data_IF_009002434533
#
_entry.id   IF_009002434533
#
_cell.length_a   1.000
_cell.length_b   1.000
_cell.length_c   1.000
_cell.angle_alpha   90.00
_cell.angle_beta   90.00
_cell.angle_gamma   90.00
#
_symmetry.space_group_name_H-M   'P 1'
#
loop_
_entity.id
_entity.type
_entity.pdbx_description
1 polymer ?
#
# COMPACT_ATOMS: atom_id res chain seq x y z
N UNK A 1 -21.98 -7.10 4.79
CA UNK A 1 -23.43 -7.24 4.78
C UNK A 1 -24.49 -6.41 4.32
N UNK A 2 -24.15 -5.33 4.45
CA UNK A 2 -24.99 -4.37 3.68
C UNK A 2 -24.72 -4.64 2.02
N UNK A 3 -23.73 -4.04 1.59
CA UNK A 3 -22.99 -3.57 0.64
C UNK A 3 -23.18 -5.53 -0.51
N UNK A 4 -23.33 -6.32 0.06
CA UNK A 4 -23.44 -7.74 -0.26
C UNK A 4 -24.77 -7.66 -0.55
N UNK A 5 -25.87 -7.58 0.72
CA UNK A 5 -27.29 -7.44 0.41
C UNK A 5 -27.95 -6.70 -0.63
N UNK A 6 -26.99 -5.64 -1.34
CA UNK A 6 -27.28 -4.75 -2.42
C UNK A 6 -26.48 -5.18 -3.15
N UNK A 7 -25.90 -6.27 -3.66
CA UNK A 7 -25.43 -6.79 -4.78
C UNK A 7 -24.41 -5.78 -5.33
N UNK A 8 -23.46 -5.20 -4.33
CA UNK A 8 -22.74 -3.88 -4.82
C UNK A 8 -21.57 -5.09 -4.88
N UNK A 9 -20.99 -5.59 -3.96
CA UNK A 9 -20.16 -6.93 -4.23
C UNK A 9 -20.30 -8.09 -3.30
N UNK A 10 -19.70 -8.79 -3.51
CA UNK A 10 -19.65 -10.29 -3.28
C UNK A 10 -18.22 -10.83 -2.57
N UNK A 11 -18.18 -11.31 -1.48
CA UNK A 11 -17.32 -11.68 -0.42
C UNK A 11 -16.60 -12.59 -0.53
N UNK A 12 -16.04 -13.55 -0.59
CA UNK A 12 -15.09 -14.48 0.18
C UNK A 12 -14.41 -14.30 1.13
N UNK A 13 -14.26 -15.62 2.30
CA UNK A 13 -13.49 -15.53 2.80
C UNK A 13 -12.12 -16.44 2.33
N UNK A 14 -10.94 -15.47 2.99
CA UNK A 14 -9.57 -15.94 2.68
C UNK A 14 -8.91 -16.84 3.64
N UNK A 15 -9.52 -18.70 3.23
CA UNK A 15 -9.02 -19.51 4.33
C UNK A 15 -7.75 -19.58 4.81
N UNK A 16 -7.93 -19.86 6.00
CA UNK A 16 -6.26 -20.08 6.65
C UNK A 16 -4.99 -18.88 6.64
N UNK A 17 -5.88 -17.97 6.63
CA UNK A 17 -5.14 -16.55 6.27
C UNK A 17 -5.14 -15.99 8.10
N UNK A 18 -3.49 -15.71 9.03
CA UNK A 18 -3.58 -15.02 9.63
C UNK A 18 -3.87 -13.71 10.18
N UNK A 19 -4.17 -13.06 11.27
CA UNK A 19 -4.15 -11.99 11.68
C UNK A 19 -2.70 -11.35 11.69
N UNK A 20 -2.30 -10.34 11.43
CA UNK A 20 -0.72 -9.86 11.08
C UNK A 20 -0.59 -9.58 12.88
N UNK A 21 0.78 -10.74 13.29
CA UNK A 21 1.01 -9.99 14.73
C UNK A 21 0.61 -11.14 15.45
N UNK A 22 -0.42 -12.27 14.73
CA UNK A 22 -1.03 -13.63 15.48
C UNK A 22 0.68 -14.73 15.81
N UNK A 23 0.37 -15.18 16.89
CA UNK A 23 -0.53 -14.75 17.86
C UNK A 23 -0.22 -14.12 18.72
N UNK A 24 1.32 -13.04 18.76
CA UNK A 24 1.54 -12.08 19.92
C UNK A 24 0.26 -10.81 20.46
N UNK A 25 -0.14 -10.98 19.08
CA UNK A 25 -0.53 -9.41 19.82
C UNK A 25 -1.95 -10.17 20.47
N UNK A 26 -2.46 -9.76 21.26
CA UNK A 26 -4.05 -9.56 21.97
C UNK A 26 -5.51 -9.59 21.30
N UNK A 27 -5.56 -10.67 21.05
CA UNK A 27 -7.33 -10.49 20.75
C UNK A 27 -7.31 -10.73 18.57
N UNK A 28 -5.58 -11.36 18.36
CA UNK A 28 -5.36 -11.53 17.21
C UNK A 28 -5.81 -13.44 16.57
N UNK A 29 -6.61 -13.70 15.54
CA UNK A 29 -6.74 -15.09 15.17
C UNK A 29 -6.03 -15.59 14.12
N UNK A 30 -5.65 -16.99 14.37
CA UNK A 30 -5.75 -17.77 12.76
C UNK A 30 -6.29 -17.80 12.14
N UNK A 31 -7.55 -17.29 12.00
CA UNK A 31 -8.47 -17.00 11.07
C UNK A 31 -9.47 -16.31 10.78
N UNK A 32 -10.32 -16.91 9.51
CA UNK A 32 -11.45 -16.12 9.65
C UNK A 32 -12.15 -14.45 10.05
N UNK A 33 -11.23 -13.81 9.29
CA UNK A 33 -11.30 -12.15 9.31
C UNK A 33 -10.89 -11.56 8.05
N UNK A 34 -10.60 -12.18 7.30
CA UNK A 34 -9.82 -11.52 5.83
C UNK A 34 -10.89 -11.87 4.68
N UNK A 35 -11.46 -11.45 4.29
CA UNK A 35 -12.23 -11.23 2.64
C UNK A 35 -11.19 -10.69 1.55
N UNK A 36 -11.57 -11.53 0.58
CA UNK A 36 -11.67 -11.42 -0.81
C UNK A 36 -12.58 -10.56 -1.89
N UNK A 37 -12.96 -10.47 -2.92
CA UNK A 37 -13.70 -10.11 -3.63
C UNK A 37 -13.77 -11.42 -4.58
N UNK A 38 -15.18 -11.87 -5.23
CA UNK A 38 -15.20 -12.38 -5.94
C UNK A 38 -14.59 -11.88 -7.03
N UNK A 39 -13.76 -12.70 -8.02
CA UNK A 39 -13.85 -12.81 -9.43
C UNK A 39 -15.74 -12.42 -10.07
N UNK A 40 -15.06 -10.97 -10.93
CA UNK A 40 -15.92 -10.92 -11.39
C UNK A 40 -15.57 -10.61 -13.10
N UNK A 41 -16.65 -11.24 -14.13
CA UNK A 41 -16.52 -10.92 -15.39
C UNK A 41 -16.55 -9.27 -16.34
N UNK A 42 -15.87 -9.07 -16.57
CA UNK A 42 -15.95 -7.52 -17.42
C UNK A 42 -16.75 -7.17 -18.31
N UNK A 43 -17.26 -8.55 -19.18
CA UNK A 43 -18.23 -8.44 -19.61
C UNK A 43 -19.14 -7.45 -18.95
N UNK A 44 -19.93 -7.75 -17.17
CA UNK A 44 -20.66 -7.40 -16.66
C UNK A 44 -20.58 -5.60 -16.45
N UNK A 45 -19.92 -5.08 -16.25
CA UNK A 45 -19.28 -3.22 -16.48
C UNK A 45 -20.10 -2.98 -18.31
N UNK A 46 -20.28 -3.61 -19.09
CA UNK A 46 -21.22 -3.03 -20.50
C UNK A 46 -19.99 -1.78 -20.88
N UNK A 47 -20.12 -0.93 -20.97
CA UNK A 47 -19.21 0.13 -21.13
C UNK A 47 -18.90 1.24 -20.18
N UNK A 48 -18.59 0.77 -18.84
CA UNK A 48 -17.94 1.41 -17.58
C UNK A 48 -16.69 0.76 -17.90
N UNK A 49 -16.38 -0.78 -18.28
CA UNK A 49 -15.09 -1.31 -18.51
C UNK A 49 -14.07 -0.34 -18.75
N UNK A 50 -14.19 -0.21 -19.54
CA UNK A 50 -13.18 1.21 -19.89
C UNK A 50 -12.62 2.49 -19.20
N UNK A 51 -13.17 2.63 -17.78
CA UNK A 51 -13.66 3.17 -16.67
C UNK A 51 -12.35 2.60 -15.96
N UNK A 52 -11.99 1.39 -15.75
CA UNK A 52 -10.84 0.53 -15.44
C UNK A 52 -9.46 0.56 -15.76
N UNK A 53 -8.68 0.70 -15.35
CA UNK A 53 -7.45 1.14 -15.39
C UNK A 53 -6.77 -0.11 -15.73
N UNK A 54 -5.98 -1.02 -16.29
CA UNK A 54 -5.52 -2.50 -15.93
C UNK A 54 -4.18 -1.94 -15.77
N UNK A 55 -3.66 -2.53 -14.50
CA UNK A 55 -2.11 -2.76 -13.64
C UNK A 55 -1.39 -4.07 -14.24
N UNK A 56 -0.81 -4.24 -15.61
CA UNK A 56 -0.17 -5.38 -16.11
C UNK A 56 0.50 -6.09 -15.33
N UNK A 57 1.20 -5.21 -14.15
CA UNK A 57 2.41 -6.00 -13.77
C UNK A 57 2.18 -7.04 -12.37
N UNK A 58 1.06 -6.27 -11.88
CA UNK A 58 1.00 -7.69 -10.61
C UNK A 58 -0.53 -8.72 -10.89
N UNK A 59 -0.34 -9.52 -10.12
CA UNK A 59 -0.80 -11.23 -10.74
C UNK A 59 -2.43 -10.86 -10.83
N UNK A 60 -2.20 -10.69 -12.19
CA UNK A 60 -3.48 -10.66 -13.24
C UNK A 60 -4.15 -12.02 -13.50
N UNK A 61 -5.56 -12.49 -12.65
CA UNK A 61 -6.11 -13.31 -13.14
C UNK A 61 -6.03 -14.54 -11.78
N UNK A 62 -5.00 -14.51 -10.54
CA UNK A 62 -5.24 -15.18 -9.87
C UNK A 62 -6.08 -14.68 -8.39
N UNK A 63 -6.48 -15.26 -7.71
CA UNK A 63 -7.52 -14.97 -6.74
C UNK A 63 -6.61 -14.89 -5.38
N UNK A 64 -6.64 -14.23 -4.31
CA UNK A 64 -6.07 -14.47 -2.84
C UNK A 64 -5.77 -16.15 -2.31
N UNK A 65 -7.01 -16.87 -2.76
CA UNK A 65 -7.04 -18.35 -2.16
C UNK A 65 -5.84 -19.15 -3.20
N UNK A 66 -6.17 -19.20 -4.08
CA UNK A 66 -5.15 -19.67 -4.98
C UNK A 66 -3.55 -19.14 -4.89
N UNK A 67 -3.54 -18.06 -4.79
CA UNK A 67 -1.88 -18.14 -4.50
C UNK A 67 -1.39 -18.27 -3.35
N UNK A 68 -2.29 -18.46 -2.19
CA UNK A 68 -1.83 -19.37 -0.75
C UNK A 68 -1.49 -20.69 -1.27
N UNK A 69 -2.64 -21.15 -1.80
CA UNK A 69 -2.75 -22.68 -2.42
C UNK A 69 -1.89 -23.02 -3.02
N UNK A 70 -1.35 -22.03 -4.26
CA UNK A 70 -0.46 -22.52 -4.78
C UNK A 70 1.07 -22.15 -4.25
N UNK A 71 1.31 -22.25 -3.16
CA UNK A 71 2.73 -21.66 -1.79
C UNK A 71 3.17 -20.53 -1.77
N UNK A 72 2.11 -19.35 -1.97
CA UNK A 72 2.34 -18.32 -2.09
C UNK A 72 3.53 -17.54 -2.90
N UNK A 73 3.85 -15.92 -2.32
CA UNK A 73 4.73 -15.54 -2.93
C UNK A 73 5.88 -15.96 -3.28
N UNK A 74 6.77 -16.93 -2.43
CA UNK A 74 7.83 -17.41 -2.26
C UNK A 74 7.84 -18.84 -3.46
N UNK A 75 6.53 -19.38 -3.86
CA UNK A 75 6.98 -20.01 -5.10
C UNK A 75 5.74 -19.60 -6.30
N UNK A 76 6.41 -18.93 -7.03
CA UNK A 76 5.66 -18.32 -8.00
C UNK A 76 6.00 -19.49 -9.56
N UNK A 77 7.12 -20.31 -9.23
CA UNK A 77 7.40 -21.65 -10.03
C UNK A 77 6.07 -22.11 -10.14
N UNK A 78 5.18 -22.89 -8.92
CA UNK A 78 4.12 -23.36 -8.77
C UNK A 78 2.62 -22.66 -9.21
N UNK A 79 3.32 -21.55 -9.59
CA UNK A 79 1.60 -20.83 -9.61
C UNK A 79 1.18 -21.60 -11.32
N UNK A 80 -0.20 -21.50 -11.63
CA UNK A 80 -0.94 -22.00 -12.60
C UNK A 80 -1.02 -21.16 -13.83
N UNK A 81 -0.08 -21.06 -14.31
CA UNK A 81 0.34 -20.01 -15.29
C UNK A 81 -1.17 -20.09 -16.56
N UNK A 82 -1.52 -21.05 -16.69
CA UNK A 82 -2.48 -21.19 -18.01
C UNK A 82 -4.16 -20.77 -17.32
N UNK A 83 -4.31 -21.40 -15.96
CA UNK A 83 -5.27 -20.53 -15.04
C UNK A 83 -5.30 -19.33 -15.89
N UNK A 84 -4.38 -18.43 -15.04
CA UNK A 84 -4.31 -16.86 -14.88
C UNK A 84 -4.23 -16.29 -16.55
N UNK A 85 -3.90 -17.15 -17.54
CA UNK A 85 -3.69 -16.34 -18.82
C UNK A 85 -5.65 -16.56 -19.42
N UNK A 86 -5.59 -18.15 -19.15
CA UNK A 86 -7.31 -18.23 -19.27
C UNK A 86 -8.45 -17.44 -18.82
N UNK A 87 -7.93 -16.41 -17.81
CA UNK A 87 -9.29 -15.50 -16.93
C UNK A 87 -8.34 -14.55 -18.07
N UNK A 88 -7.31 -13.99 -17.90
CA UNK A 88 -7.05 -12.24 -18.64
C UNK A 88 -7.40 -12.71 -19.83
N UNK A 89 -7.66 -13.70 -20.79
CA UNK A 89 -8.09 -13.71 -22.24
C UNK A 89 -9.41 -13.21 -22.15
N UNK A 90 -9.95 -13.98 -20.68
CA UNK A 90 -11.89 -13.71 -20.73
C UNK A 90 -12.23 -12.78 -20.30
N UNK A 91 -10.98 -11.67 -19.56
CA UNK A 91 -11.34 -10.54 -19.28
C UNK A 91 -12.04 -10.67 -17.71
N UNK A 92 -11.70 -11.89 -17.01
CA UNK A 92 -12.13 -12.20 -15.68
C UNK A 92 -10.87 -11.26 -14.87
N UNK A 93 -11.66 -10.32 -13.88
CA UNK A 93 -11.29 -9.44 -12.83
C UNK A 93 -11.19 -10.31 -11.50
N UNK A 94 -9.95 -10.08 -11.01
CA UNK A 94 -9.80 -10.47 -10.24
C UNK A 94 -8.64 -9.37 -8.61
N UNK A 95 -8.45 -9.71 -7.20
CA UNK A 95 -7.49 -9.17 -6.52
C UNK A 95 -8.51 -7.54 -6.46
N UNK A 96 -7.73 -6.10 -6.67
CA UNK A 96 -8.63 -4.77 -6.37
C UNK A 96 -8.70 -4.70 -7.48
N UNK A 97 -8.48 -4.93 -8.96
CA UNK A 97 -9.48 -4.93 -10.50
C UNK A 97 -10.69 -5.28 -10.02
N UNK A 98 -10.92 -6.50 -9.41
CA UNK A 98 -11.83 -7.24 -9.15
C UNK A 98 -13.26 -6.53 -8.55
N UNK A 99 -11.89 -6.11 -7.10
CA UNK A 99 -13.01 -4.98 -5.92
C UNK A 99 -13.45 -4.14 -6.95
N UNK A 100 -12.96 -3.24 -7.37
CA UNK A 100 -13.11 -1.45 -8.60
C UNK A 100 -13.76 -2.18 -9.05
N UNK A 101 -13.73 -3.93 -9.91
CA UNK A 101 -15.09 -3.21 -10.93
C UNK A 101 -16.63 -3.89 -10.05
N UNK A 102 -16.49 -4.69 -8.92
CA UNK A 102 -17.78 -4.74 -8.04
C UNK A 102 -18.63 -3.21 -7.93
N UNK A 103 -17.45 -2.54 -7.10
CA UNK A 103 -18.15 -0.64 -6.95
C UNK A 103 -18.09 -0.44 -8.53
N UNK A 104 -17.65 -0.35 -9.57
CA UNK A 104 -17.93 0.41 -10.34
C UNK A 104 -19.23 -0.28 -11.35
N UNK A 105 -19.58 -1.75 -11.39
CA UNK A 105 -20.61 -2.23 -11.58
C UNK A 105 -22.28 -1.87 -10.54
N UNK A 106 -21.54 -1.66 -9.54
CA UNK A 106 -22.38 -1.09 -8.11
C UNK A 106 -23.06 0.54 -8.67
N UNK A 107 -22.14 1.12 -8.96
CA UNK A 107 -22.72 2.74 -9.09
C UNK A 107 -23.53 2.42 -10.25
N UNK A 108 -22.90 1.83 -11.56
CA UNK A 108 -23.60 2.23 -12.77
C UNK A 108 -25.03 1.42 -13.04
N UNK A 109 -25.52 0.24 -12.07
CA UNK A 109 -26.46 -0.44 -11.63
C UNK A 109 -28.08 0.31 -11.26
N UNK A 110 -27.38 1.47 -10.11
CA UNK A 110 -27.84 2.61 -9.76
C UNK A 110 -28.03 3.85 -10.29
N UNK A 111 -27.49 3.93 -11.41
CA UNK A 111 -27.69 5.20 -12.60
C UNK A 111 -27.04 6.04 -11.91
N UNK A 112 -25.55 6.20 -10.94
CA UNK A 112 -25.38 7.30 -10.36
C UNK A 112 -24.75 8.01 -11.50
N UNK A 113 -24.62 9.21 -11.59
CA UNK A 113 -24.15 9.95 -12.57
C UNK A 113 -22.47 10.18 -12.27
N UNK A 114 -21.63 9.57 -13.05
CA UNK A 114 -20.24 9.84 -12.92
C UNK A 114 -19.65 10.90 -13.86
N UNK A 115 -18.81 11.98 -13.45
CA UNK A 115 -18.10 12.91 -14.53
C UNK A 115 -16.89 12.41 -14.53
N UNK A 116 -16.65 11.95 -15.70
CA UNK A 116 -14.91 11.67 -15.62
C UNK A 116 -14.32 12.86 -16.24
N UNK A 117 -12.71 13.24 -16.34
CA UNK A 117 -12.03 14.21 -16.41
C UNK A 117 -12.73 15.70 -16.11
N UNK A 118 -13.00 15.98 -14.95
CA UNK A 118 -13.77 16.98 -14.23
C UNK A 118 -12.84 17.56 -13.05
N UNK A 119 -12.07 17.88 -12.82
CA UNK A 119 -11.43 17.58 -11.57
C UNK A 119 -11.74 19.00 -10.81
N UNK A 120 -12.41 18.76 -9.21
CA UNK A 120 -13.07 19.82 -8.51
C UNK A 120 -11.50 20.34 -8.31
N UNK A 121 -11.86 21.78 -8.51
CA UNK A 121 -11.20 22.66 -7.91
C UNK A 121 -11.77 23.87 -6.54
N UNK A 122 -12.55 23.60 -6.35
CA UNK A 122 -13.40 24.82 -5.10
C UNK A 122 -14.66 24.20 -4.92
N UNK A 123 -14.37 24.20 -3.75
CA UNK A 123 -15.79 24.40 -2.68
C UNK A 123 -16.21 25.40 -2.41
N UNK A 124 -17.66 25.37 -3.42
CA UNK A 124 -18.79 26.44 -3.34
C UNK A 124 -19.64 26.61 -1.62
N UNK A 125 -19.65 28.19 -1.34
CA UNK A 125 -20.12 28.24 0.03
C UNK A 125 -21.17 28.92 0.04
N UNK A 126 -22.02 29.10 0.56
CA UNK A 126 -23.08 30.32 1.12
C UNK A 126 -23.53 30.28 2.72
N UNK A 127 -23.38 31.59 2.83
CA UNK A 127 -23.90 32.09 4.41
C UNK A 127 -23.37 30.79 5.36
N UNK A 128 -21.81 30.33 5.71
CA UNK A 128 -20.93 29.89 6.23
C UNK A 128 -21.39 28.20 6.38
N UNK A 129 -21.88 27.82 4.66
CA UNK A 129 -22.35 26.14 4.50
C UNK A 129 -21.85 26.00 3.23
N UNK A 130 -21.83 24.99 3.21
CA UNK A 130 -20.80 24.16 1.59
C UNK A 130 -22.30 24.07 0.94
N UNK A 131 -22.30 24.27 0.15
CA UNK A 131 -23.50 24.25 -1.06
C UNK A 131 -22.97 23.93 -1.85
N UNK A 132 -21.96 22.71 -2.38
CA UNK A 132 -21.59 22.22 -3.59
C UNK A 132 -20.02 22.73 -4.14
N UNK A 133 -19.88 22.30 -5.17
CA UNK A 133 -18.70 22.57 -5.99
C UNK A 133 -18.58 22.85 -7.06
N UNK A 134 -17.09 23.32 -7.55
CA UNK A 134 -16.65 23.44 -9.18
C UNK A 134 -16.10 22.66 -9.87
N UNK A 135 -16.17 22.17 -10.65
CA UNK A 135 -15.00 21.70 -11.78
C UNK A 135 -14.71 22.18 -12.83
N UNK A 136 -13.34 22.63 -13.01
CA UNK A 136 -12.67 23.41 -13.84
C UNK A 136 -12.38 22.29 -14.84
N UNK A 137 -12.78 21.99 -15.91
CA UNK A 137 -12.08 21.54 -17.15
C UNK A 137 -11.67 22.02 -18.42
N UNK A 138 -10.91 21.87 -19.72
CA UNK A 138 -10.52 21.82 -20.54
C UNK A 138 -11.99 21.95 -21.48
N UNK A 139 -12.91 21.79 -21.39
CA UNK A 139 -14.44 21.59 -21.82
C UNK A 139 -15.53 22.64 -21.25
N UNK A 140 -14.61 23.13 -19.98
CA UNK A 140 -15.65 24.65 -19.13
C UNK A 140 -15.70 23.90 -18.08
N UNK A 141 -16.42 24.65 -17.16
CA UNK A 141 -16.22 25.25 -16.16
C UNK A 141 -18.10 24.50 -15.11
N UNK A 142 -17.94 23.55 -14.35
CA UNK A 142 -19.31 23.06 -14.03
C UNK A 142 -19.49 23.46 -12.59
N UNK A 143 -20.59 24.14 -11.91
CA UNK A 143 -21.44 24.06 -10.73
C UNK A 143 -22.23 23.13 -10.24
N UNK A 144 -21.87 22.10 -9.42
CA UNK A 144 -22.55 21.04 -8.66
C UNK A 144 -23.04 21.17 -7.42
N UNK A 145 -24.55 21.78 -7.26
CA UNK A 145 -25.28 22.09 -6.20
C UNK A 145 -25.54 20.61 -5.04
N UNK A 146 -25.19 20.62 -3.94
CA UNK A 146 -25.82 19.49 -2.79
C UNK A 146 -25.03 19.71 -1.71
N UNK A 147 -24.80 18.66 -0.97
CA UNK A 147 -23.80 18.25 0.15
C UNK A 147 -22.40 17.37 -0.46
N UNK A 148 -21.59 17.40 0.28
CA UNK A 148 -20.31 17.36 -0.15
C UNK A 148 -19.69 16.18 0.44
N UNK A 149 -19.37 15.12 -0.08
CA UNK A 149 -18.10 13.99 0.33
C UNK A 149 -17.03 14.10 -0.21
N UNK A 150 -15.63 14.50 0.58
CA UNK A 150 -14.68 14.27 0.03
C UNK A 150 -14.37 12.72 0.53
N UNK A 151 -13.95 11.71 -1.21
CA UNK A 151 -13.47 10.63 -0.70
C UNK A 151 -11.79 10.27 -2.16
N UNK A 152 -11.43 11.01 -1.95
CA UNK A 152 -10.41 11.38 -3.18
C UNK A 152 -9.10 10.94 -2.83
N UNK A 153 -9.11 9.61 -1.71
CA UNK A 153 -7.75 9.61 -1.75
C UNK A 153 -6.93 9.73 -0.54
N UNK A 154 -5.54 9.50 -0.70
CA UNK A 154 -4.34 9.97 0.75
C UNK A 154 -3.58 11.48 0.26
N UNK A 155 -2.37 11.72 0.28
CA UNK A 155 -1.84 12.75 0.24
C UNK A 155 -0.66 11.96 -0.77
N UNK A 156 -0.48 10.71 -1.18
CA UNK A 156 0.69 10.25 -0.80
C UNK A 156 1.76 10.70 -2.23
N UNK A 157 1.21 11.44 -3.01
CA UNK A 157 1.86 12.66 -4.01
C UNK A 157 1.93 13.75 -4.25
N UNK A 158 1.41 14.72 -2.92
CA UNK A 158 1.17 16.01 -2.52
C UNK A 158 3.05 16.01 -1.83
N UNK A 159 3.97 16.78 -2.49
CA UNK A 159 5.08 16.95 -1.78
C UNK A 159 5.17 17.72 -0.31
N UNK A 160 4.04 18.56 -0.41
CA UNK A 160 4.11 19.17 0.95
C UNK A 160 3.46 18.65 2.18
N UNK A 161 2.43 17.90 1.95
CA UNK A 161 1.94 16.93 2.89
C UNK A 161 2.22 15.82 3.15
N UNK A 162 3.16 14.56 2.63
CA UNK A 162 4.07 13.58 2.10
C UNK A 162 4.91 13.79 3.13
N UNK A 163 5.74 15.40 3.10
CA UNK A 163 6.61 15.20 4.45
C UNK A 163 6.40 15.82 5.62
N UNK A 164 5.39 16.48 5.68
CA UNK A 164 4.45 16.72 6.75
C UNK A 164 3.73 15.98 7.41
N UNK A 165 3.00 14.55 7.00
CA UNK A 165 2.58 13.66 7.33
C UNK A 165 3.52 12.80 8.00
N UNK A 166 4.55 12.54 7.20
CA UNK A 166 5.58 10.91 7.46
C UNK A 166 6.95 11.30 7.70
N UNK A 167 7.37 12.68 7.21
CA UNK A 167 8.46 12.98 7.30
C UNK A 167 9.73 12.24 6.64
N UNK A 168 9.49 11.16 5.86
CA UNK A 168 10.12 10.19 5.06
C UNK A 168 10.97 11.64 3.98
N UNK A 169 12.51 11.90 3.68
CA UNK A 169 13.71 12.53 2.42
C UNK A 169 13.15 12.20 1.31
N UNK A 170 12.86 12.88 0.55
CA UNK A 170 12.38 12.87 -0.90
C UNK A 170 12.82 11.94 -1.49
N UNK A 171 14.15 12.44 -1.31
CA UNK A 171 15.06 11.19 -2.76
C UNK A 171 15.24 9.87 -1.50
N UNK A 172 14.48 9.31 -0.14
CA UNK A 172 14.52 7.72 -0.17
C UNK A 172 12.96 7.79 0.24
N UNK A 173 12.13 8.51 -0.23
CA UNK A 173 10.58 7.93 0.02
C UNK A 173 10.10 7.76 -1.69
N UNK A 174 8.83 7.20 -1.25
CA UNK A 174 7.74 7.72 -2.98
C UNK A 174 6.52 6.77 -2.74
N UNK A 175 6.18 6.20 -2.95
CA UNK A 175 4.57 5.64 -3.15
C UNK A 175 4.25 4.60 -4.48
N UNK A 176 3.34 3.59 -3.49
CA UNK A 176 2.83 2.45 -4.51
C UNK A 176 1.02 3.19 -5.24
N UNK A 177 0.50 4.48 -4.57
CA UNK A 177 -0.83 4.89 -4.91
C UNK A 177 -0.19 5.63 -6.30
N UNK A 178 -1.20 5.33 -7.10
CA UNK A 178 -1.10 6.15 -8.49
C UNK A 178 -0.83 7.72 -8.26
N UNK A 179 -0.29 8.07 -9.50
CA UNK A 179 0.21 9.61 -9.39
C UNK A 179 -0.81 10.56 -9.06
N UNK A 180 -2.19 10.46 -9.44
CA UNK A 180 -3.11 11.23 -9.36
C UNK A 180 -4.08 11.69 -7.52
N UNK A 181 -2.89 10.46 -6.90
CA UNK A 181 -3.32 10.79 -5.30
C UNK A 181 -2.72 11.84 -4.54
N UNK A 182 -3.05 12.91 -5.06
CA UNK A 182 -2.38 14.01 -4.75
C UNK A 182 -2.58 14.56 -3.73
N UNK A 183 -3.61 14.39 -3.01
CA UNK A 183 -4.18 14.83 -1.49
C UNK A 183 -5.54 16.04 -1.70
N UNK A 184 -5.77 15.83 -3.14
CA UNK A 184 -6.77 17.27 -3.56
C UNK A 184 -8.05 17.50 -2.37
N UNK A 185 -8.85 16.55 -1.62
CA UNK A 185 -9.97 16.69 -1.13
C UNK A 185 -9.10 17.40 0.29
N UNK A 186 -7.84 16.91 0.43
CA UNK A 186 -7.55 17.61 1.75
C UNK A 186 -7.27 19.21 1.26
N UNK A 187 -6.89 19.87 0.28
CA UNK A 187 -6.52 20.76 -0.65
C UNK A 187 -8.01 21.27 0.05
N UNK A 188 -9.02 20.75 -0.85
CA UNK A 188 -10.04 21.15 -0.75
C UNK A 188 -11.02 21.65 0.56
N UNK A 189 -11.05 20.62 1.57
CA UNK A 189 -11.09 21.13 2.55
C UNK A 189 -10.58 22.08 3.58
N UNK A 190 -9.10 22.25 3.15
CA UNK A 190 -8.46 23.80 3.50
C UNK A 190 -8.52 25.04 3.15
N UNK A 191 -9.51 24.97 1.83
CA UNK A 191 -10.06 26.14 1.39
C UNK A 191 -11.29 26.85 2.29
N UNK A 192 -11.77 26.08 2.69
CA UNK A 192 -12.92 26.10 3.93
C UNK A 192 -13.02 26.26 5.29
N UNK A 193 -11.51 25.77 5.85
CA UNK A 193 -10.92 26.20 7.29
C UNK A 193 -11.00 24.58 7.95
N UNK A 194 -11.34 23.44 7.33
CA UNK A 194 -11.21 22.24 7.72
C UNK A 194 -9.99 22.42 8.52
N UNK A 195 -9.64 21.17 9.56
CA UNK A 195 -8.41 20.68 11.03
C UNK A 195 -8.37 19.82 9.72
N UNK A 196 -6.61 19.71 9.75
CA UNK A 196 -5.92 18.07 9.46
C UNK A 196 -5.24 17.62 10.37
N UNK A 197 -5.39 16.69 11.14
CA UNK A 197 -4.26 15.56 11.46
C UNK A 197 -3.16 14.71 11.11
N UNK A 198 -2.09 14.36 11.74
CA UNK A 198 -1.41 13.37 11.36
C UNK A 198 -1.55 11.99 12.47
N UNK A 199 -1.19 11.25 12.15
CA UNK A 199 -1.37 9.83 12.77
C UNK A 199 0.23 10.19 13.49
N UNK A 200 0.94 9.67 14.85
CA UNK A 200 2.25 9.48 14.95
C UNK A 200 3.01 8.84 14.01
N UNK A 201 4.08 9.23 13.33
CA UNK A 201 5.03 8.80 12.63
C UNK A 201 5.65 7.50 12.55
N UNK A 202 5.46 6.83 13.48
CA UNK A 202 5.51 5.12 13.80
C UNK A 202 4.42 4.23 13.63
N UNK A 203 3.13 5.11 13.10
CA UNK A 203 1.94 4.85 12.40
C UNK A 203 1.73 4.91 11.34
N UNK A 204 2.73 5.00 10.44
CA UNK A 204 2.53 5.18 8.82
C UNK A 204 2.46 3.82 8.38
N UNK A 205 1.87 3.61 7.00
CA UNK A 205 1.98 2.42 6.83
C UNK A 205 2.60 2.43 5.50
N UNK A 206 3.68 2.27 5.81
CA UNK A 206 5.27 2.47 4.86
C UNK A 206 5.55 1.13 4.41
N UNK A 207 6.24 0.35 3.30
CA UNK A 207 6.75 -0.21 3.31
C UNK A 207 7.77 -0.50 2.68
N UNK A 208 8.77 -1.33 3.07
CA UNK A 208 10.20 -0.95 1.83
C UNK A 208 9.84 -1.54 0.67
N UNK A 209 10.30 -0.70 -0.72
CA UNK A 209 10.65 -0.92 -2.07
C UNK A 209 11.43 -0.15 -3.01
N UNK A 210 11.21 -0.21 -3.97
CA UNK A 210 12.17 0.30 -4.99
C UNK A 210 12.06 1.22 -6.04
N UNK A 211 12.67 1.87 -7.14
CA UNK A 211 11.91 2.30 -8.00
C UNK A 211 12.61 1.86 -9.11
N UNK A 212 11.45 1.91 -10.14
CA UNK A 212 12.06 1.66 -11.44
C UNK A 212 12.41 2.29 -12.00
N UNK A 213 13.28 2.17 -13.33
CA UNK A 213 14.06 3.47 -14.06
C UNK A 213 12.91 3.89 -14.79
N UNK A 214 11.84 3.49 -15.23
CA UNK A 214 10.67 3.87 -15.84
C UNK A 214 9.28 3.82 -15.60
N UNK A 215 8.12 4.66 -15.20
CA UNK A 215 6.81 3.35 -15.26
C UNK A 215 5.97 2.76 -16.36
N UNK A 216 5.52 2.13 -16.15
CA UNK A 216 5.47 0.94 -17.37
C UNK A 216 3.85 0.86 -17.60
N UNK A 217 3.01 2.02 -17.05
CA UNK A 217 1.70 1.93 -17.07
C UNK A 217 1.30 3.67 -17.76
N UNK A 218 0.23 4.11 -17.72
CA UNK A 218 -0.08 5.46 -17.19
C UNK A 218 -0.85 5.60 -16.32
N UNK A 219 -0.06 6.66 -15.42
CA UNK A 219 -0.47 6.54 -13.93
C UNK A 219 0.23 5.62 -12.78
N UNK A 220 1.29 5.14 -13.68
CA UNK A 220 2.41 4.33 -13.07
C UNK A 220 2.97 5.20 -12.06
N UNK A 221 3.10 4.69 -10.61
CA UNK A 221 4.06 5.87 -9.85
C UNK A 221 5.60 5.34 -10.37
N UNK A 222 5.78 4.49 -10.75
CA UNK A 222 6.87 4.20 -10.94
C UNK A 222 7.41 3.48 -9.31
N UNK A 223 6.76 3.15 -9.01
CA UNK A 223 7.95 2.24 -7.89
C UNK A 223 6.94 0.91 -7.75
N UNK A 224 7.97 0.16 -6.87
CA UNK A 224 7.08 -1.45 -6.33
C UNK A 224 7.87 -1.53 -5.01
N UNK A 225 6.63 -2.47 -4.11
CA UNK A 225 6.87 -2.74 -2.60
C UNK A 225 7.40 -4.08 -3.05
N UNK A 226 8.32 -4.23 -1.72
CA UNK A 226 9.75 -5.42 -2.26
C UNK A 226 9.08 -6.46 -0.93
N UNK A 227 9.23 -7.44 -1.11
CA UNK A 227 8.95 -8.54 -0.55
C UNK A 227 9.88 -9.47 -0.25
N UNK A 228 10.45 -9.72 -1.17
CA UNK A 228 11.70 -10.35 -1.38
C UNK A 228 12.91 -10.15 -0.28
N UNK A 229 13.32 -8.98 0.19
CA UNK A 229 13.81 -8.68 1.41
C UNK A 229 13.44 -9.62 2.91
N UNK A 230 12.76 -10.25 2.66
CA UNK A 230 11.50 -10.88 3.84
C UNK A 230 12.61 -12.28 3.53
N UNK A 231 13.12 -12.55 2.15
CA UNK A 231 13.27 -14.42 1.79
C UNK A 231 14.75 -14.53 2.35
N UNK A 232 14.83 -15.90 2.47
CA UNK A 232 16.31 -16.10 2.91
C UNK A 232 17.35 -15.55 1.66
N UNK A 233 18.79 -15.99 2.39
CA UNK A 233 19.59 -15.62 1.09
C UNK A 233 19.72 -14.16 0.57
N UNK A 234 19.14 -13.07 1.64
CA UNK A 234 19.33 -11.84 1.34
C UNK A 234 19.68 -10.80 2.79
N UNK A 235 20.01 -9.71 2.54
CA UNK A 235 20.05 -8.49 3.89
C UNK A 235 19.85 -7.52 3.32
N UNK A 236 18.96 -6.23 4.23
CA UNK A 236 19.43 -5.36 4.41
C UNK A 236 20.72 -4.12 5.12
N UNK A 237 21.31 -3.33 4.17
CA UNK A 237 22.68 -2.81 4.70
C UNK A 237 22.05 -1.15 4.25
N UNK A 238 23.31 -0.03 5.30
CA UNK A 238 23.33 1.01 4.97
C UNK A 238 24.29 1.12 4.30
N UNK A 239 24.72 2.38 4.21
CA UNK A 239 25.60 3.10 3.37
C UNK A 239 26.95 2.62 3.75
N UNK A 240 27.57 2.16 5.20
CA UNK A 240 28.60 1.94 5.67
C UNK A 240 28.66 0.08 5.82
N UNK A 241 27.60 -0.42 5.23
CA UNK A 241 27.67 -2.09 4.75
C UNK A 241 27.21 -2.86 5.98
N UNK A 242 26.57 -2.23 6.63
CA UNK A 242 25.72 -2.74 8.58
C UNK A 242 24.26 -2.74 8.30
N UNK A 243 23.92 -3.92 8.40
CA UNK A 243 22.83 -4.76 8.96
C UNK A 243 22.24 -3.41 9.92
N UNK A 244 20.95 -3.15 9.89
CA UNK A 244 20.53 -2.29 11.24
C UNK A 244 19.50 -2.45 11.60
N UNK A 245 18.31 -3.74 11.49
CA UNK A 245 17.23 -4.20 11.67
C UNK A 245 17.46 -5.96 11.62
N UNK A 246 15.91 -6.26 12.47
CA UNK A 246 15.22 -7.54 11.82
C UNK A 246 14.80 -6.89 9.78
N UNK A 247 15.61 -7.42 9.52
CA UNK A 247 15.47 -6.69 7.78
C UNK A 247 14.41 -7.91 7.03
N UNK A 248 13.31 -9.24 7.76
CA UNK A 248 12.27 -9.89 7.52
C UNK A 248 11.14 -9.12 7.90
N UNK A 249 11.17 -7.89 8.64
CA UNK A 249 10.18 -7.52 9.48
C UNK A 249 10.13 -6.00 9.14
N UNK A 250 9.05 -5.51 8.07
CA UNK A 250 8.53 -4.48 7.91
C UNK A 250 8.45 -3.31 9.00
N UNK A 251 7.90 -3.25 10.14
CA UNK A 251 8.09 -2.50 10.98
C UNK A 251 9.41 -2.28 11.55
N UNK A 252 10.12 -3.40 11.94
CA UNK A 252 11.94 -2.97 12.01
C UNK A 252 12.41 -2.50 11.26
N UNK A 253 12.34 -2.19 9.74
CA UNK A 253 13.23 -2.08 8.52
C UNK A 253 12.83 -0.27 8.40
N UNK A 254 11.40 -0.26 8.72
CA UNK A 254 11.52 1.33 8.97
C UNK A 254 11.96 1.88 10.12
N UNK A 255 11.61 1.08 11.29
CA UNK A 255 12.13 2.24 12.41
C UNK A 255 13.38 1.96 12.44
N UNK A 256 14.19 1.36 11.77
CA UNK A 256 15.69 0.89 11.49
C UNK A 256 16.56 2.55 10.35
N UNK A 257 15.31 2.19 9.38
CA UNK A 257 15.52 2.92 8.65
C UNK A 257 15.61 4.77 8.73
N UNK A 258 14.36 4.77 9.90
CA UNK A 258 13.79 6.34 9.89
C UNK A 258 14.77 6.89 11.44
N UNK A 259 15.89 5.76 11.97
CA UNK A 259 16.53 6.03 13.09
C UNK A 259 16.98 7.18 12.88
N UNK A 260 17.13 8.20 13.76
CA UNK A 260 17.79 9.91 13.43
C UNK A 260 18.65 10.06 15.20
N UNK A 261 20.06 10.43 14.58
CA UNK A 261 21.12 11.13 15.20
C UNK A 261 20.39 12.21 15.92
N UNK A 262 21.21 12.46 17.01
CA UNK A 262 21.38 14.14 17.73
C UNK A 262 21.32 15.14 17.22
N UNK A 263 21.90 15.16 16.05
CA UNK A 263 22.21 16.10 14.88
C UNK A 263 21.14 16.30 13.71
N UNK A 264 20.08 15.50 13.88
CA UNK A 264 19.39 14.87 12.50
C UNK A 264 19.65 14.47 11.56
N UNK A 265 21.12 13.58 11.42
CA UNK A 265 21.36 12.51 10.52
C UNK A 265 20.45 11.51 10.42
N UNK A 266 20.63 10.43 9.36
CA UNK A 266 19.63 9.43 9.67
C UNK A 266 21.01 8.29 8.98
N UNK A 267 21.56 7.61 9.91
CA UNK A 267 22.75 6.68 9.53
C UNK A 267 22.41 5.45 8.50
N UNK A 268 21.06 5.37 8.33
CA UNK A 268 20.56 4.41 7.91
C UNK A 268 20.14 4.59 6.60
N UNK A 269 20.24 5.75 5.80
CA UNK A 269 19.49 6.48 4.86
C UNK A 269 21.02 6.92 4.11
N UNK A 270 21.02 6.81 2.72
CA UNK A 270 20.01 4.98 1.97
C UNK A 270 20.79 4.25 2.39
N UNK A 271 19.79 3.03 1.98
CA UNK A 271 19.95 1.75 2.79
C UNK A 271 19.71 0.62 1.03
N UNK A 272 20.14 -0.57 1.28
CA UNK A 272 20.35 -1.03 0.22
C UNK A 272 20.03 -2.78 0.71
N UNK A 273 19.12 -3.57 -0.83
CA UNK A 273 19.03 -5.08 -0.48
C UNK A 273 20.13 -5.26 -1.40
N UNK A 274 20.64 -6.49 -0.66
CA UNK A 274 21.99 -7.08 -1.22
C UNK A 274 21.51 -8.77 -1.19
N UNK A 275 21.96 -9.64 -2.05
CA UNK A 275 20.88 -11.04 -2.39
C UNK A 275 22.26 -11.92 -3.14
N UNK A 276 21.99 -13.11 -3.23
CA UNK A 276 22.79 -13.91 -4.16
C UNK A 276 22.36 -14.38 -5.65
N UNK A 277 22.83 -15.26 -6.28
CA UNK A 277 22.35 -15.50 -6.98
C UNK A 277 21.15 -16.90 -6.95
N UNK A 278 21.79 -17.24 -5.47
CA UNK A 278 20.26 -18.33 -5.35
C UNK A 278 19.03 -17.99 -4.92
N UNK A 279 19.24 -16.63 -4.64
CA UNK A 279 17.83 -16.03 -4.10
C UNK A 279 16.89 -15.47 -5.51
N UNK A 280 18.01 -14.83 -6.45
CA UNK A 280 17.67 -14.60 -8.06
C UNK A 280 16.75 -15.56 -8.43
N UNK A 281 17.71 -17.23 -8.55
CA UNK A 281 17.18 -18.00 -9.52
C UNK A 281 16.09 -19.01 -8.58
N UNK A 282 15.74 -18.52 -7.43
CA UNK A 282 14.42 -18.84 -6.65
C UNK A 282 13.31 -18.32 -6.26
N UNK A 283 13.35 -16.76 -6.66
CA UNK A 283 12.51 -15.95 -6.13
C UNK A 283 11.80 -15.23 -7.14
N UNK A 284 13.21 -14.73 -7.66
CA UNK A 284 13.59 -12.99 -8.79
C UNK A 284 13.09 -12.01 -7.97
N UNK A 285 13.01 -11.07 -8.58
CA UNK A 285 12.03 -9.67 -8.42
C UNK A 285 11.32 -8.90 -8.61
N UNK A 286 10.15 -8.79 -7.87
CA UNK A 286 8.97 -8.20 -8.00
C UNK A 286 8.27 -8.56 -9.45
N UNK A 287 8.28 -8.08 -10.18
CA UNK A 287 8.13 -8.40 -11.81
C UNK A 287 8.47 -9.21 -12.81
N UNK A 288 9.87 -9.59 -12.28
CA UNK A 288 11.44 -10.56 -12.67
C UNK A 288 10.83 -11.70 -12.63
N UNK A 289 11.02 -12.79 -13.08
CA UNK A 289 10.44 -14.19 -12.54
C UNK A 289 11.87 -14.78 -11.81
N UNK A 290 11.69 -15.97 -11.32
CA UNK A 290 13.08 -16.91 -11.28
C UNK A 290 13.98 -16.90 -11.99
N UNK A 291 14.87 -16.72 -11.95
CA UNK A 291 15.94 -16.98 -12.67
C UNK A 291 15.98 -15.64 -13.92
N UNK A 292 14.88 -14.84 -14.38
CA UNK A 292 14.49 -13.92 -15.91
C UNK A 292 15.75 -12.97 -15.18
N UNK A 293 16.14 -12.31 -16.51
CA UNK A 293 17.46 -10.91 -16.44
C UNK A 293 16.57 -9.88 -15.76
N UNK A 294 17.11 -9.00 -14.89
CA UNK A 294 16.59 -7.95 -14.34
C UNK A 294 16.28 -7.13 -15.48
N UNK A 295 15.36 -6.34 -14.50
CA UNK A 295 14.61 -4.88 -15.66
C UNK A 295 16.12 -4.02 -15.80
N UNK A 296 16.32 -3.27 -16.61
CA UNK A 296 17.80 -2.70 -17.08
C UNK A 296 17.91 -1.40 -16.11
N UNK A 297 19.36 -1.47 -15.10
CA UNK A 297 19.25 -0.29 -15.06
C UNK A 297 18.76 -0.71 -13.37
N UNK A 298 18.00 -1.50 -12.99
CA UNK A 298 17.45 -1.83 -11.26
C UNK A 298 18.28 -2.32 -10.65
N UNK A 299 18.73 -3.68 -11.01
CA UNK A 299 19.84 -4.42 -10.10
C UNK A 299 21.64 -3.67 -10.46
N UNK A 300 22.17 -3.86 -9.73
CA UNK A 300 23.56 -4.19 -9.52
C UNK A 300 23.92 -5.56 -9.36
N UNK A 301 24.75 -6.09 -10.27
CA UNK A 301 25.21 -7.49 -10.31
C UNK A 301 27.23 -7.18 -10.49
N UNK A 302 27.76 -8.11 -9.31
CA UNK A 302 28.95 -8.15 -9.22
C UNK A 302 29.60 -9.69 -8.94
N UNK A 303 30.87 -9.71 -9.39
CA UNK A 303 31.25 -11.10 -9.26
C UNK A 303 31.76 -11.77 -7.51
N UNK A 304 32.15 -10.40 -7.17
CA UNK A 304 32.31 -10.38 -5.66
C UNK A 304 31.34 -9.13 -4.96
N UNK A 305 31.51 -9.59 -3.74
CA UNK A 305 31.17 -8.45 -2.40
C UNK A 305 31.62 -7.01 -2.59
N UNK A 306 32.83 -7.05 -3.30
CA UNK A 306 33.89 -5.91 -2.58
C UNK A 306 32.91 -5.29 -3.81
N UNK A 307 33.10 -5.45 -5.15
CA UNK A 307 33.19 -5.41 -6.53
C UNK A 307 31.76 -4.53 -6.60
N UNK A 308 30.80 -5.47 -6.11
CA UNK A 308 29.21 -4.76 -5.63
C UNK A 308 29.35 -3.72 -4.80
N UNK A 309 29.90 -3.68 -3.33
CA UNK A 309 29.88 -2.41 -2.65
C UNK A 309 30.51 -1.75 -3.34
N UNK A 310 31.11 -1.33 -4.13
CA UNK A 310 32.03 -0.49 -5.31
C UNK A 310 30.98 0.67 -5.82
N UNK A 311 30.29 -0.39 -6.95
CA UNK A 311 29.37 -0.31 -8.15
C UNK A 311 28.05 0.65 -6.89
N UNK A 312 27.93 0.41 -5.88
CA UNK A 312 26.66 0.66 -5.19
C UNK A 312 26.69 2.46 -4.20
N UNK A 313 27.81 2.15 -4.22
CA UNK A 313 29.14 3.17 -3.33
C UNK A 313 28.59 2.71 -1.67
N UNK A 314 28.75 1.51 -1.35
CA UNK A 314 28.84 1.02 0.33
C UNK A 314 29.79 0.60 0.39
N UNK A 315 30.10 1.11 1.50
CA UNK A 315 32.04 0.50 2.00
C UNK A 315 32.16 -0.86 2.02
N UNK A 316 33.12 -1.41 1.58
CA UNK A 316 33.69 -2.59 1.07
C UNK A 316 33.67 -3.36 2.09
N UNK A 317 34.78 -2.65 3.19
CA UNK A 317 35.44 -3.91 3.94
C UNK A 317 34.13 -4.27 4.88
N UNK A 318 33.38 -2.60 5.12
CA UNK A 318 31.69 -3.00 6.24
C UNK A 318 31.00 -3.91 5.74
N UNK A 319 30.88 -4.40 4.37
CA UNK A 319 29.56 -4.88 3.87
C UNK A 319 30.50 -6.21 3.61
N UNK A 320 31.64 -6.35 3.52
CA UNK A 320 32.25 -8.01 3.66
C UNK A 320 32.26 -8.32 5.08
N UNK A 321 32.62 -7.60 6.08
CA UNK A 321 32.46 -8.39 7.57
C UNK A 321 31.44 -8.28 8.06
N UNK A 322 30.16 -8.03 7.50
CA UNK A 322 28.61 -8.25 7.66
C UNK A 322 28.08 -9.37 7.22
N UNK A 323 28.67 -9.22 6.12
CA UNK A 323 28.32 -10.75 5.25
C UNK A 323 29.04 -11.86 6.03
N UNK A 324 30.19 -11.88 6.02
CA UNK A 324 30.64 -12.87 7.49
C UNK A 324 30.39 -13.16 8.42
N UNK A 325 29.72 -12.27 9.11
CA UNK A 325 29.71 -12.99 10.41
C UNK A 325 27.99 -12.85 10.34
N UNK A 326 26.94 -12.75 8.80
CA UNK A 326 25.51 -13.01 8.79
C UNK A 326 25.97 -14.47 8.81
N UNK A 327 26.66 -14.51 7.60
CA UNK A 327 26.84 -16.16 7.02
C UNK A 327 26.88 -17.73 8.08
N UNK A 328 27.59 -16.77 9.13
CA UNK A 328 28.21 -18.16 10.27
C UNK A 328 26.66 -18.35 11.00
N UNK A 329 26.08 -17.44 11.17
CA UNK A 329 24.82 -17.71 11.94
C UNK A 329 23.82 -18.52 11.42
N UNK A 330 23.92 -17.67 9.64
CA UNK A 330 22.39 -18.53 8.66
C UNK A 330 22.68 -19.74 8.45
N UNK A 331 23.49 -20.21 8.08
CA UNK A 331 24.01 -21.86 7.80
C UNK A 331 23.20 -22.72 8.91
N UNK A 332 23.02 -21.74 10.22
CA UNK A 332 22.49 -22.76 11.15
C UNK A 332 20.98 -22.26 11.45
N UNK A 333 20.69 -21.11 10.05
CA UNK A 333 18.81 -20.38 10.66
C UNK A 333 18.72 -19.24 11.58
N UNK A 334 20.30 -19.24 11.83
CA UNK A 334 19.67 -18.12 12.96
C UNK A 334 20.52 -16.58 13.09
N UNK A 335 20.13 -15.79 13.53
CA UNK A 335 20.45 -14.12 13.30
C UNK A 335 20.37 -13.83 14.95
N UNK A 336 21.42 -13.49 15.67
CA UNK A 336 21.63 -13.64 17.58
C UNK A 336 21.26 -12.04 17.10
N UNK A 337 21.63 -11.47 16.42
CA UNK A 337 21.86 -9.97 16.22
C UNK A 337 19.90 -8.98 16.42
N UNK A 338 19.44 -9.96 15.51
CA UNK A 338 18.63 -9.11 15.03
C UNK A 338 16.86 -9.96 15.57
N UNK A 339 17.34 -11.18 15.20
CA UNK A 339 16.51 -12.23 14.93
C UNK A 339 15.60 -12.19 13.94
N UNK A 340 16.01 -12.10 12.90
CA UNK A 340 15.20 -12.49 11.78
C UNK A 340 15.02 -13.64 11.47
N UNK A 341 14.11 -13.92 11.06
CA UNK A 341 12.84 -15.07 10.91
C UNK A 341 12.26 -16.04 12.39
N UNK A 342 12.36 -14.94 13.22
CA UNK A 342 12.02 -15.44 14.49
C UNK A 342 10.68 -15.34 14.83
N UNK A 343 9.94 -14.06 13.98
CA UNK A 343 8.77 -13.58 14.11
C UNK A 343 7.61 -14.45 13.08
N UNK A 344 6.34 -14.92 14.22
CA UNK A 344 5.68 -16.09 13.68
C UNK A 344 5.20 -15.69 12.48
N UNK A 345 4.02 -14.46 12.40
CA UNK A 345 3.35 -13.84 11.46
C UNK A 345 4.46 -13.89 9.61
N UNK A 346 5.82 -13.44 10.08
CA UNK A 346 7.01 -13.51 9.03
C UNK A 346 7.01 -14.92 8.59
N UNK A 347 7.12 -15.99 9.10
CA UNK A 347 7.53 -17.24 8.97
C UNK A 347 6.65 -17.73 8.03
N UNK A 348 5.43 -17.31 8.30
CA UNK A 348 4.38 -18.03 7.23
C UNK A 348 3.80 -17.17 6.41
N UNK A 349 3.84 -15.79 6.11
CA UNK A 349 3.43 -15.46 4.96
C UNK A 349 4.81 -14.46 4.36
N UNK A 350 6.10 -14.67 4.71
CA UNK A 350 7.02 -13.95 3.92
C UNK A 350 8.17 -14.81 3.75
N UNK A 351 8.18 -15.87 4.53
CA UNK A 351 9.88 -16.91 4.29
C UNK A 351 8.73 -17.54 3.20
N UNK A 352 9.96 -18.59 2.81
CA UNK A 352 9.92 -19.82 2.32
C UNK A 352 9.82 -20.68 3.11
N UNK A 353 8.27 -21.76 3.37
CA UNK A 353 8.26 -22.83 4.09
C UNK A 353 8.87 -24.30 3.41
N UNK A 354 9.78 -23.78 2.62
CA UNK A 354 10.76 -25.38 1.80
C UNK A 354 12.10 -25.04 2.13
N UNK A 355 12.36 -23.61 2.31
CA UNK A 355 13.78 -23.23 2.95
C UNK A 355 14.25 -24.07 3.90
N UNK A 356 14.87 -24.47 4.55
CA UNK A 356 15.73 -24.83 5.38
C UNK A 356 16.97 -24.87 6.11
N UNK A 357 17.09 -24.30 7.34
CA UNK A 357 16.39 -24.68 8.49
C UNK A 357 15.39 -22.89 8.69
N UNK A 358 15.78 -22.38 8.08
CA UNK A 358 14.84 -20.67 8.94
C UNK A 358 14.08 -20.60 7.36
N UNK A 359 12.88 -20.26 7.43
CA UNK A 359 11.97 -20.02 5.64
C UNK A 359 12.86 -18.21 5.60
N UNK A 360 12.90 -17.61 6.50
CA UNK A 360 13.87 -15.77 6.37
C UNK A 360 15.54 -15.96 6.35
N UNK A 361 16.17 -16.94 6.56
CA UNK A 361 17.89 -16.94 6.78
C UNK A 361 18.24 -17.76 5.97
N UNK A 362 19.10 -17.50 5.12
CA UNK A 362 20.10 -18.38 4.15
C UNK A 362 21.51 -17.82 4.17
N UNK A 363 22.19 -18.17 3.96
CA UNK A 363 23.82 -17.55 3.74
C UNK A 363 23.95 -16.97 2.28
N UNK A 364 24.33 -15.83 2.01
CA UNK A 364 25.04 -15.33 0.94
C UNK A 364 26.19 -15.84 0.57
N UNK A 365 26.32 -16.97 -0.49
CA UNK A 365 27.37 -17.68 -0.77
C UNK A 365 27.48 -17.94 -2.19
N UNK A 366 26.49 -17.77 -3.17
CA UNK A 366 26.48 -17.93 -4.63
C UNK A 366 26.59 -16.49 -5.89
N UNK A 367 27.65 -16.48 -6.27
CA UNK A 367 27.62 -15.60 -6.99
C UNK A 367 27.12 -15.79 -8.46
N UNK A 368 26.77 -14.98 -8.84
CA UNK A 368 27.01 -13.33 -8.08
C UNK A 368 26.16 -12.94 -7.67
N UNK A 369 26.76 -11.79 -6.81
CA UNK A 369 26.10 -10.57 -5.90
C UNK A 369 25.12 -9.81 -6.67
N UNK A 370 24.16 -9.60 -5.85
CA UNK A 370 23.28 -8.24 -6.56
C UNK A 370 22.72 -7.60 -5.37
N UNK A 371 22.71 -6.35 -6.19
CA UNK A 371 22.19 -5.18 -5.04
C UNK A 371 21.53 -4.21 -5.40
N UNK A 372 20.64 -3.39 -4.90
CA UNK A 372 19.92 -2.19 -5.24
C UNK A 372 19.73 -1.45 -4.08
N UNK A 373 19.56 0.23 -4.76
CA UNK A 373 19.23 0.79 -3.18
C UNK A 373 17.68 0.58 -3.23
N UNK A 374 16.97 1.01 -2.15
CA UNK A 374 15.89 0.84 -1.89
C UNK A 374 15.27 2.24 -1.02
N UNK A 375 14.22 1.95 -0.86
CA UNK A 375 13.42 3.59 -0.99
C UNK A 375 11.89 3.01 0.49
N UNK A 376 11.90 4.20 1.14
CA UNK A 376 10.72 4.02 1.87
C UNK A 376 8.93 4.34 1.31
N UNK A 377 8.51 3.62 0.79
CA UNK A 377 7.39 3.74 0.06
C UNK A 377 5.83 3.41 1.04
N UNK A 378 4.95 4.85 0.74
CA UNK A 378 3.82 5.19 0.87
C UNK A 378 2.95 4.60 0.20
N UNK A 379 1.73 3.72 1.27
CA UNK A 379 0.60 2.18 0.43
C UNK A 379 -0.33 3.00 0.01
N UNK A 380 -1.03 4.37 -0.11
CA UNK A 380 -2.04 5.10 -0.06
C UNK A 380 -2.80 4.72 0.86
N UNK A 381 -2.19 4.55 2.08
CA UNK A 381 -3.02 4.22 3.23
C UNK A 381 -2.71 5.49 4.01
N UNK A 382 -3.95 6.76 4.95
CA UNK A 382 -3.67 7.83 5.02
C UNK A 382 -2.40 7.79 6.05
N UNK A 383 -1.17 8.79 6.58
CA UNK A 383 -0.71 9.01 7.41
C UNK A 383 -1.44 10.23 8.44
N UNK A 384 -2.09 10.66 7.58
CA UNK A 384 -3.21 11.82 7.93
C UNK A 384 -4.01 12.49 6.98
N UNK A 385 -4.82 13.40 7.13
CA UNK A 385 -5.57 13.95 6.40
C UNK A 385 -6.39 15.02 6.95
N UNK A 386 -7.95 15.54 6.75
CA UNK A 386 -8.65 15.68 7.46
C UNK A 386 -9.39 15.14 8.69
N UNK A 387 -9.53 16.42 9.83
CA UNK A 387 -10.26 15.40 10.75
C UNK A 387 -11.77 15.66 10.79
N UNK A 388 -12.41 14.62 10.84
CA UNK A 388 -13.58 13.88 10.74
C UNK A 388 -14.32 13.07 11.74
N UNK A 389 -15.66 14.09 11.95
CA UNK A 389 -16.13 13.23 13.15
C UNK A 389 -16.98 11.69 12.63
N UNK A 390 -17.58 11.31 13.66
CA UNK A 390 -18.38 9.54 13.23
C UNK A 390 -19.14 9.32 12.43
N UNK A 391 -19.94 10.78 11.82
CA UNK A 391 -20.51 10.38 10.55
C UNK A 391 -19.94 11.01 9.23
N UNK A 392 -18.29 11.26 9.65
CA UNK A 392 -17.98 11.92 8.54
C UNK A 392 -17.49 13.52 8.42
N UNK A 393 -18.72 13.80 9.42
CA UNK A 393 -18.86 15.75 9.01
C UNK A 393 -17.43 15.81 9.15
N UNK A 394 -16.57 17.01 8.06
CA UNK A 394 -15.44 17.70 8.56
C UNK A 394 -15.26 18.82 9.73
N UNK A 395 -14.56 18.35 10.27
CA UNK A 395 -14.15 19.55 11.93
C UNK A 395 -13.55 20.71 11.14
N UNK A 396 -14.03 21.84 11.30
CA UNK A 396 -13.09 23.15 11.32
C UNK A 396 -12.14 23.28 12.47
N UNK A 397 -10.88 24.10 12.01
CA UNK A 397 -10.00 24.82 12.96
C UNK A 397 -10.29 25.31 14.42
N UNK A 398 -11.88 25.58 14.38
CA UNK A 398 -12.56 26.45 15.23
C UNK A 398 -12.97 24.64 16.35
N UNK A 399 -13.03 23.84 15.97
CA UNK A 399 -13.42 22.70 16.46
C UNK A 399 -14.67 22.61 16.17
N UNK A 400 -15.87 23.12 14.83
CA UNK A 400 -16.95 23.24 14.83
C UNK A 400 -17.32 22.00 13.54
N UNK A 401 -17.85 21.08 13.64
CA UNK A 401 -18.30 20.82 12.05
C UNK A 401 -18.61 21.98 10.97
N UNK A 402 -17.98 21.38 9.84
CA UNK A 402 -18.46 22.89 8.85
C UNK A 402 -19.70 22.04 8.26
N UNK A 403 -20.36 22.70 8.21
CA UNK A 403 -22.24 22.46 7.58
C UNK A 403 -21.88 22.35 6.23
N UNK A 404 -22.94 21.17 5.62
CA UNK A 404 -22.86 20.56 4.37
C UNK A 404 -21.65 19.84 3.51
N UNK A 405 -20.57 19.66 4.58
CA UNK A 405 -19.26 19.32 4.02
C UNK A 405 -19.10 17.66 5.26
N UNK A 406 -18.34 16.36 4.19
CA UNK A 406 -18.15 15.17 4.60
C UNK A 406 -16.79 14.61 4.05
N UNK A 407 -16.31 13.97 4.75
CA UNK A 407 -14.95 13.18 4.39
C UNK A 407 -14.71 11.98 4.85
N UNK A 408 -14.37 10.83 3.53
CA UNK A 408 -14.43 9.79 4.09
C UNK A 408 -13.56 9.27 3.76
N UNK A 409 -13.10 7.89 3.91
CA UNK A 409 -11.65 6.87 3.23
C UNK A 409 -10.50 8.08 4.03
N UNK A 410 -9.47 7.69 2.84
CA UNK A 410 -8.12 7.85 3.21
C UNK A 410 -7.99 9.61 3.01
N UNK A 411 -9.00 10.53 2.64
CA UNK A 411 -8.91 11.62 3.07
C UNK A 411 -8.41 12.16 4.27
N UNK A 412 -9.11 11.12 4.76
CA UNK A 412 -9.40 11.62 6.74
C UNK A 412 -8.38 11.10 7.26
N UNK A 413 -8.26 11.81 8.20
CA UNK A 413 -6.84 11.30 9.45
C UNK A 413 -7.15 10.10 9.89
N UNK A 414 -6.87 9.20 10.73
CA UNK A 414 -6.81 7.41 11.31
C UNK A 414 -7.15 8.17 12.78
N UNK A 415 -8.17 8.12 13.51
CA UNK A 415 -8.26 8.66 14.31
C UNK A 415 -7.58 6.70 15.88
N UNK A 416 -8.15 5.88 15.14
CA UNK A 416 -7.98 4.41 15.68
C UNK A 416 -7.68 3.40 14.68
N UNK A 417 -6.43 2.42 15.42
CA UNK A 417 -5.69 1.88 14.22
C UNK A 417 -4.91 2.28 13.46
N UNK A 418 -3.72 2.55 14.10
CA UNK A 418 -2.00 3.28 13.35
C UNK A 418 -1.10 2.26 14.00
N UNK A 419 0.08 2.12 12.92
CA UNK A 419 1.30 1.61 13.58
C UNK A 419 1.39 0.12 13.55
N UNK A 420 1.69 -0.30 14.60
CA UNK A 420 1.44 -2.02 14.54
C UNK A 420 0.46 -2.61 14.77
N UNK A 421 -0.79 -1.67 15.17
CA UNK A 421 -2.23 -2.12 14.72
C UNK A 421 -2.42 -2.39 13.63
N UNK A 422 -2.45 -1.84 12.40
CA UNK A 422 -2.90 -2.15 10.82
C UNK A 422 -2.53 -3.31 10.71
N UNK A 423 -4.07 -3.82 10.36
CA UNK A 423 -4.38 -5.44 9.66
C UNK A 423 -4.73 -4.75 8.23
N UNK A 424 -4.60 -5.95 7.20
CA UNK A 424 -5.28 -5.95 6.08
C UNK A 424 -6.43 -5.34 5.99
N UNK A 425 -7.29 -4.75 5.18
CA UNK A 425 -8.59 -4.33 4.69
C UNK A 425 -9.12 -3.88 5.10
N UNK A 426 -8.00 -2.88 6.51
CA UNK A 426 -8.60 -2.00 7.18
C UNK A 426 -9.43 -0.47 6.95
N UNK A 427 -8.70 -0.28 5.62
CA UNK A 427 -8.38 0.93 4.80
C UNK A 427 -10.01 1.01 3.78
N UNK A 428 -10.00 -0.21 3.21
CA UNK A 428 -11.15 -0.26 2.74
C UNK A 428 -12.70 -0.63 3.86
N UNK A 429 -12.53 -1.51 4.81
CA UNK A 429 -13.63 -1.27 5.58
C UNK A 429 -13.95 -0.05 6.24
N UNK A 430 -12.95 0.42 6.58
CA UNK A 430 -13.33 1.88 6.86
C UNK A 430 -13.89 2.94 5.82
N UNK A 431 -13.68 3.25 4.49
CA UNK A 431 -14.25 3.43 4.02
C UNK A 431 -15.01 3.24 3.40
N UNK A 432 -15.60 2.12 3.38
CA UNK A 432 -16.98 1.41 3.43
C UNK A 432 -17.85 1.79 4.37
N UNK A 433 -17.19 2.00 5.68
CA UNK A 433 -18.31 1.78 6.88
C UNK A 433 -18.61 3.43 7.00
N UNK A 434 -17.84 4.82 7.06
CA UNK A 434 -17.65 5.62 6.89
C UNK A 434 -18.33 6.38 5.88
N UNK A 435 -18.12 5.74 4.92
CA UNK A 435 -19.36 5.99 3.59
C UNK A 435 -20.52 5.59 3.71
N UNK A 436 -20.56 4.94 4.63
CA UNK A 436 -22.53 4.28 4.78
C UNK A 436 -23.02 5.11 5.67
N UNK A 437 -22.25 5.70 7.00
CA UNK A 437 -22.61 6.22 7.93
C UNK A 437 -23.20 7.95 7.43
N UNK A 438 -22.03 8.55 6.53
CA UNK A 438 -21.92 9.20 5.96
C UNK A 438 -22.69 9.93 5.29
N UNK A 439 -23.85 8.64 4.43
CA UNK A 439 -25.03 8.80 3.63
C UNK A 439 -25.93 8.94 4.10
N UNK A 440 -25.80 8.57 5.44
CA UNK A 440 -27.26 7.89 6.48
C UNK A 440 -27.66 9.66 6.68
N UNK A 441 -26.48 9.95 7.70
CA UNK A 441 -26.13 11.57 8.00
C UNK A 441 -27.09 12.23 7.20
N UNK A 442 -26.62 12.21 6.06
CA UNK A 442 -26.92 13.19 4.82
C UNK A 442 -28.46 13.19 4.31
N UNK A 443 -29.08 12.00 4.40
CA UNK A 443 -30.39 11.53 4.12
C UNK A 443 -31.32 11.89 5.23
N UNK A 444 -30.80 11.60 6.27
CA UNK A 444 -31.47 12.22 7.98
C UNK A 444 -31.77 13.75 7.83
N UNK A 445 -30.66 14.15 7.49
CA UNK A 445 -31.00 15.56 7.86
C UNK A 445 -31.48 16.62 6.61
N UNK A 446 -31.98 15.70 4.96
CA UNK A 446 -32.51 16.15 4.48
C UNK A 446 -34.04 15.64 4.45
N UNK A 447 -34.56 14.45 4.80
CA UNK A 447 -35.71 14.27 5.75
C UNK A 447 -36.22 15.22 6.81
N UNK A 448 -35.28 15.94 8.14
CA UNK A 448 -36.27 16.47 8.28
C UNK A 448 -36.32 17.92 8.24
N UNK A 449 -35.82 18.58 7.39
CA UNK A 449 -36.14 19.58 6.19
C UNK A 449 -37.48 19.58 5.26
N UNK A 450 -37.80 18.32 5.21
CA UNK A 450 -38.90 18.39 4.41
C UNK A 450 -40.33 18.15 4.96
N UNK A 451 -40.23 17.45 6.34
CA UNK A 451 -40.83 17.67 7.58
C UNK A 451 -40.60 18.49 8.33
N UNK A 452 -41.00 19.35 8.09
CA UNK A 452 -40.52 21.04 9.63
C UNK A 452 -41.79 20.06 10.91
N UNK A 453 -41.64 19.78 11.74
CA UNK A 453 -42.62 19.50 13.05
C UNK A 453 -43.38 21.32 13.25
N UNK A 454 -44.86 20.54 12.77
CA UNK A 454 -45.72 21.68 12.94
C UNK A 454 -45.94 22.48 14.73
#
# INVERSE_FOLDING_TARGET
EWFEKEDVIHWRLIPDYEDYYYPDAPGSKATGRYLTGEPIDGIMLGDSRKLLIDAPHWPVGITYEEMFEWGGVSARDRWNIDVMNARKVADTLTFGQGIAAWFVKGVFDRSIDVYTEQPVTTILTENESVIGVRSEAASGSIDLYGQVVLATGSHDWSSGLAEKFIGIPKEHGGSLAPVSIAGDGIDLGLQVGAEISAVPGTAAPITPGYKLPSPTFEGDSGFRGCYEHCMPHTILVNSEGKRFCDDSFHPDVIAGAMTENNDGTRPNLPFFMIWDDWHHNRYGLGITGPGEPYVEDLVTSASTIQELAECLNIEPKGLEETIIEYNYHAESGNDPHFGRGTNASVRTFRGDGDHKPNPNVGPLTDAPFHGMKMNLLNTGIAAGGLVAGESGKVIGQDGIPIKGLFAVGECVTRTTGGGAGYNSGYSLCRAMTYGYLAAGEIFSSQKNKQDPEF
#
